data_IF_088852034884
#
_entry.id   IF_088852034884
#
_cell.length_a   1.000
_cell.length_b   1.000
_cell.length_c   1.000
_cell.angle_alpha   90.00
_cell.angle_beta   90.00
_cell.angle_gamma   90.00
#
_symmetry.space_group_name_H-M   'P 1'
#
loop_
_entity.id
_entity.type
_entity.pdbx_description
1 polymer ?
#
# COMPACT_ATOMS: atom_id res chain seq x y z
N UNK A 1 13.57 27.27 -22.52
CA UNK A 1 13.27 26.29 -22.87
C UNK A 1 12.57 25.43 -21.43
N UNK A 2 10.94 25.26 -21.49
CA UNK A 2 10.92 24.79 -20.24
C UNK A 2 10.60 23.28 -21.06
N UNK A 3 11.24 22.51 -19.87
CA UNK A 3 10.87 20.88 -21.11
C UNK A 3 9.69 20.35 -20.62
N UNK A 4 8.97 20.24 -21.77
CA UNK A 4 7.37 19.82 -22.06
C UNK A 4 7.35 18.45 -21.60
N UNK A 5 7.44 17.75 -20.39
CA UNK A 5 7.06 17.11 -19.43
C UNK A 5 5.82 16.50 -20.20
N UNK A 6 5.77 15.73 -21.61
CA UNK A 6 4.28 15.02 -21.80
C UNK A 6 3.67 14.11 -20.74
N UNK A 7 2.73 14.12 -20.10
CA UNK A 7 1.77 12.69 -19.40
C UNK A 7 1.88 11.90 -20.15
N UNK A 8 2.58 11.42 -19.04
CA UNK A 8 2.76 9.56 -19.49
C UNK A 8 1.72 8.79 -18.84
N UNK A 9 0.56 8.75 -20.05
CA UNK A 9 -0.50 8.02 -19.46
C UNK A 9 -0.47 6.30 -19.68
N UNK A 10 0.12 5.88 -19.07
CA UNK A 10 1.26 4.50 -18.63
C UNK A 10 0.60 3.74 -17.64
N UNK A 11 0.43 2.36 -17.98
CA UNK A 11 0.09 1.97 -16.76
C UNK A 11 0.87 2.15 -15.75
N UNK A 12 0.41 1.87 -14.20
CA UNK A 12 1.09 2.07 -12.93
C UNK A 12 2.16 1.40 -13.26
N UNK A 13 3.49 1.79 -12.71
CA UNK A 13 4.22 1.12 -12.36
C UNK A 13 4.63 0.00 -11.24
N UNK A 14 4.96 -0.65 -11.55
CA UNK A 14 4.86 -2.14 -10.37
C UNK A 14 6.06 -1.50 -9.52
N UNK A 15 5.10 -0.91 -7.93
CA UNK A 15 6.50 -1.20 -7.20
C UNK A 15 6.23 -2.69 -6.30
N UNK A 16 7.61 -2.83 -6.14
CA UNK A 16 7.89 -3.96 -5.61
C UNK A 16 8.92 -4.50 -4.37
N UNK A 17 8.93 -3.26 -3.57
CA UNK A 17 9.25 -3.29 -2.34
C UNK A 17 8.93 -4.14 -1.20
N UNK A 18 9.61 -5.17 -1.06
CA UNK A 18 9.41 -6.10 0.34
C UNK A 18 9.55 -5.42 1.97
N UNK A 19 8.68 -5.49 2.96
CA UNK A 19 8.61 -5.81 4.16
C UNK A 19 9.51 -6.69 4.69
N UNK A 20 10.63 -6.31 5.16
CA UNK A 20 12.20 -6.99 5.77
C UNK A 20 13.34 -7.01 4.95
N UNK A 21 13.03 -6.15 3.73
CA UNK A 21 14.49 -6.03 3.00
C UNK A 21 14.66 -4.43 2.84
N UNK A 22 14.89 -3.68 3.83
CA UNK A 22 14.73 -2.17 3.90
C UNK A 22 13.33 -1.48 4.49
N UNK A 23 12.45 -2.60 4.77
CA UNK A 23 11.36 -1.96 5.89
C UNK A 23 10.77 -2.47 7.07
N UNK A 24 11.10 -2.00 7.68
CA UNK A 24 11.01 -3.07 8.95
C UNK A 24 9.63 -3.18 9.48
N UNK A 25 9.41 -4.19 10.07
CA UNK A 25 8.10 -5.00 10.17
C UNK A 25 7.65 -4.19 11.84
N UNK A 26 7.23 -3.21 11.74
CA UNK A 26 6.74 -2.53 12.85
C UNK A 26 5.03 -2.13 12.94
N UNK A 27 4.67 -2.62 13.99
CA UNK A 27 2.99 -2.63 14.37
C UNK A 27 2.76 -0.67 13.93
N UNK A 28 1.79 -0.24 12.99
CA UNK A 28 1.05 0.87 12.96
C UNK A 28 2.19 1.88 11.81
N UNK A 29 2.77 0.93 11.41
CA UNK A 29 3.52 1.80 10.48
C UNK A 29 3.22 1.80 8.83
N UNK A 30 2.40 0.79 8.96
CA UNK A 30 1.99 0.30 7.41
C UNK A 30 0.74 0.97 7.18
N UNK A 31 0.08 1.48 6.08
CA UNK A 31 -1.59 1.64 5.56
C UNK A 31 -1.41 1.34 4.09
N UNK A 32 -2.82 0.11 4.20
CA UNK A 32 -3.05 -0.20 3.16
C UNK A 32 -4.44 0.52 2.83
N UNK A 33 -4.43 0.94 1.60
CA UNK A 33 -5.54 1.34 0.50
C UNK A 33 -5.92 0.65 0.15
N UNK A 34 -7.29 0.40 0.16
CA UNK A 34 -8.31 -0.85 -0.71
C UNK A 34 -9.19 0.35 -1.65
N UNK A 35 -9.88 -0.81 -2.59
CA UNK A 35 -11.42 -0.24 -3.00
C UNK A 35 -12.50 -1.62 -3.09
N UNK A 36 -13.77 -1.18 -2.46
CA UNK A 36 -14.91 -2.25 -2.08
C UNK A 36 -15.14 -2.54 -3.46
N UNK A 37 -15.18 -2.50 -4.11
CA UNK A 37 -15.46 -2.80 -5.39
C UNK A 37 -14.42 -3.66 -6.16
N UNK A 38 -13.36 -3.59 -5.93
CA UNK A 38 -12.11 -4.53 -6.39
C UNK A 38 -11.69 -6.08 -5.59
N UNK A 39 -11.91 -6.47 -6.53
CA UNK A 39 -11.74 -8.37 -6.04
C UNK A 39 -10.29 -8.55 -5.17
N UNK A 40 -9.31 -7.65 -5.79
CA UNK A 40 -7.81 -7.84 -5.22
C UNK A 40 -8.07 -6.77 -3.75
N UNK A 41 -8.96 -6.07 -3.51
CA UNK A 41 -8.77 -5.55 -2.57
C UNK A 41 -9.42 -6.30 -1.31
N UNK A 42 -10.24 -6.68 -1.98
CA UNK A 42 -11.15 -8.07 -0.72
C UNK A 42 -10.32 -9.15 -0.47
N UNK A 43 -9.35 -9.49 -1.40
CA UNK A 43 -8.79 -10.04 -1.05
C UNK A 43 -7.10 -10.10 0.02
N UNK A 44 -7.41 -8.71 -0.40
CA UNK A 44 -6.21 -8.10 0.67
C UNK A 44 -6.37 -7.69 2.39
N UNK A 45 -8.12 -7.58 2.06
CA UNK A 45 -8.91 -6.85 3.33
C UNK A 45 -9.38 -8.63 4.41
N UNK A 46 -9.55 -9.57 3.50
CA UNK A 46 -10.06 -10.90 3.82
C UNK A 46 -8.53 -11.49 4.60
N UNK A 47 -7.45 -10.96 3.68
CA UNK A 47 -6.13 -11.84 4.51
C UNK A 47 -5.80 -11.29 6.00
N UNK A 48 -5.59 -9.72 5.71
CA UNK A 48 -5.96 -9.10 6.97
C UNK A 48 -6.64 -9.21 8.40
N UNK A 49 -7.61 -9.62 8.40
CA UNK A 49 -8.84 -9.96 8.64
C UNK A 49 -8.28 -11.25 9.53
N UNK A 50 -7.82 -12.03 8.51
CA UNK A 50 -7.40 -13.58 9.32
C UNK A 50 -6.17 -13.43 10.00
N UNK A 51 -5.20 -12.59 9.46
CA UNK A 51 -3.78 -12.32 10.06
C UNK A 51 -4.29 -12.09 11.56
N UNK A 52 -5.33 -11.11 11.84
CA UNK A 52 -5.48 -10.56 12.89
C UNK A 52 -4.48 -9.24 13.15
N UNK A 53 -4.57 -8.49 11.52
CA UNK A 53 -3.70 -7.17 11.41
C UNK A 53 -4.41 -6.00 11.51
N UNK A 54 -5.39 -6.47 11.77
CA UNK A 54 -6.33 -4.83 11.95
C UNK A 54 -6.06 -3.96 12.79
N UNK A 55 -5.45 -4.09 13.74
CA UNK A 55 -5.60 -3.51 15.06
C UNK A 55 -3.50 -2.62 14.95
N UNK A 56 -3.14 -3.56 13.97
CA UNK A 56 -1.68 -3.42 13.94
C UNK A 56 -1.20 -2.39 12.06
N UNK A 57 -2.19 -2.64 11.21
CA UNK A 57 -1.75 -2.32 9.90
C UNK A 57 -3.10 -1.10 9.33
N UNK A 58 -3.09 -0.04 8.94
CA UNK A 58 -3.90 0.72 9.23
C UNK A 58 -4.75 0.50 7.59
N UNK A 59 -6.00 0.80 7.54
CA UNK A 59 -6.68 0.75 6.10
C UNK A 59 -7.21 1.91 6.26
N UNK A 60 -7.65 1.97 4.79
CA UNK A 60 -8.03 3.19 4.38
C UNK A 60 -9.10 2.92 2.95
N UNK A 61 -10.83 3.16 3.05
CA UNK A 61 -11.18 2.36 1.68
C UNK A 61 -11.26 3.40 1.01
N UNK A 62 -11.44 3.44 -0.35
CA UNK A 62 -11.15 4.28 -1.10
C UNK A 62 -13.16 4.82 -0.98
N UNK A 63 -12.99 6.26 -1.31
CA UNK A 63 -14.73 6.20 -1.90
C UNK A 63 -14.85 8.18 -2.08
N UNK A 64 -14.78 8.92 -0.75
CA UNK A 64 -14.49 10.27 -1.03
C UNK A 64 -13.26 10.65 -1.75
N UNK A 65 -13.26 11.99 -2.58
CA UNK A 65 -12.18 12.46 -2.81
C UNK A 65 -10.72 12.65 -2.12
N UNK A 66 -10.72 12.86 -0.99
CA UNK A 66 -10.03 13.18 -0.31
C UNK A 66 -9.29 11.94 0.08
N UNK A 67 -9.71 10.51 -0.21
CA UNK A 67 -9.01 9.24 0.21
C UNK A 67 -8.50 8.82 -1.10
N UNK A 68 -8.89 9.40 -2.48
CA UNK A 68 -7.48 9.76 -3.36
C UNK A 68 -6.50 10.15 -3.72
N UNK A 69 -7.00 11.39 -2.90
CA UNK A 69 -5.70 12.69 -2.99
C UNK A 69 -4.50 12.21 -2.12
N UNK A 70 -5.21 11.40 -1.39
CA UNK A 70 -4.01 10.98 -0.24
C UNK A 70 -3.33 9.47 -0.95
N UNK A 71 -3.91 8.54 -1.29
CA UNK A 71 -3.57 7.72 -2.23
C UNK A 71 -2.29 8.30 -3.42
N UNK A 72 -2.62 9.20 -4.31
CA UNK A 72 -1.88 9.96 -5.43
C UNK A 72 -0.59 10.41 -4.87
N UNK A 73 -0.66 11.17 -3.59
CA UNK A 73 0.20 11.68 -2.96
C UNK A 73 1.25 10.99 -2.27
N UNK A 74 1.07 9.55 -1.81
CA UNK A 74 1.61 8.63 -1.50
C UNK A 74 2.24 7.72 -2.58
N UNK A 75 1.82 8.01 -3.97
CA UNK A 75 2.76 7.13 -4.92
C UNK A 75 3.28 7.99 -5.53
N UNK A 76 2.86 9.68 -5.71
CA UNK A 76 4.21 10.82 -5.73
C UNK A 76 5.13 10.87 -5.36
N UNK A 77 5.24 9.81 -3.76
CA UNK A 77 6.40 10.16 -2.68
C UNK A 77 7.46 8.76 -2.94
N UNK A 78 6.60 8.02 -3.96
CA UNK A 78 7.45 6.56 -4.32
C UNK A 78 8.15 6.73 -5.27
N UNK A 79 8.16 8.11 -6.20
CA UNK A 79 9.08 8.13 -7.14
C UNK A 79 8.65 9.84 -8.01
N UNK A 80 9.73 10.60 -8.20
CA UNK A 80 9.59 11.95 -8.70
C UNK A 80 8.46 11.78 -10.47
N UNK A 81 7.42 12.32 -9.75
CA UNK A 81 6.58 12.18 -11.09
C UNK A 81 5.44 10.87 -11.65
N UNK A 82 5.11 10.70 -10.56
CA UNK A 82 4.25 9.64 -10.95
C UNK A 82 2.70 10.03 -11.22
N UNK A 83 3.24 9.50 -12.39
CA UNK A 83 1.49 9.96 -14.05
C UNK A 83 0.47 8.47 -13.99
N UNK A 84 1.20 7.59 -13.42
CA UNK A 84 0.16 6.09 -13.50
C UNK A 84 -1.24 6.08 -13.08
N UNK A 85 -1.44 5.28 -13.16
CA UNK A 85 -3.07 4.90 -12.50
C UNK A 85 -2.71 4.65 -11.12
N UNK A 86 -3.95 4.99 -9.91
CA UNK A 86 -3.92 4.23 -8.63
C UNK A 86 -4.26 3.22 -8.61
N UNK A 87 -3.50 2.16 -8.70
CA UNK A 87 -3.50 0.55 -8.39
C UNK A 87 -3.79 0.69 -7.02
N UNK A 88 -4.68 -0.40 -6.81
CA UNK A 88 -5.41 -0.84 -5.69
C UNK A 88 -5.43 -2.55 -5.90
N UNK A 89 -5.18 -3.03 -4.49
CA UNK A 89 -4.59 -2.41 -3.59
C UNK A 89 -3.00 -2.20 -3.47
N UNK A 90 -2.92 -1.32 -2.87
CA UNK A 90 -1.74 -0.26 -2.36
C UNK A 90 -1.54 -0.64 -0.86
N UNK A 91 -0.12 -0.95 -0.93
CA UNK A 91 0.66 -1.04 0.46
C UNK A 91 1.73 0.55 0.46
N UNK A 92 1.56 1.51 1.45
CA UNK A 92 2.15 2.52 2.11
C UNK A 92 2.95 2.04 3.28
N UNK A 93 4.28 2.96 3.20
CA UNK A 93 4.46 2.97 4.48
C UNK A 93 4.83 3.96 4.90
N UNK A 94 4.09 4.84 6.06
CA UNK A 94 3.28 5.71 6.56
C UNK A 94 4.64 6.67 7.13
N UNK A 95 5.92 5.94 7.47
CA UNK A 95 7.22 6.81 8.13
C UNK A 95 7.52 7.31 6.90
N UNK A 96 7.74 6.84 5.65
CA UNK A 96 8.15 7.65 4.67
C UNK A 96 7.03 8.08 3.44
N UNK A 97 5.80 7.92 4.19
CA UNK A 97 4.50 8.43 3.21
C UNK A 97 4.50 7.92 1.47
N UNK A 98 5.08 6.78 1.46
CA UNK A 98 5.16 6.45 -0.06
C UNK A 98 4.59 4.98 -0.37
N UNK A 99 3.59 4.79 -1.44
CA UNK A 99 3.15 3.59 -1.27
C UNK A 99 5.01 2.64 -2.17
N UNK A 100 5.20 1.47 -1.35
CA UNK A 100 6.24 0.69 -1.28
C UNK A 100 5.64 -0.41 -2.34
N UNK A 101 4.44 -0.90 -1.99
CA UNK A 101 3.87 -2.17 -3.25
C UNK A 101 2.22 -2.12 -3.70
N UNK A 102 2.08 -2.66 -5.18
CA UNK A 102 0.67 -2.55 -5.19
C UNK A 102 0.88 -3.46 -6.63
N UNK A 103 1.76 -4.85 -5.97
CA UNK A 103 1.36 -5.80 -6.52
C UNK A 103 0.12 -6.87 -5.26
N UNK A 104 -0.90 -7.30 -5.82
CA UNK A 104 -1.45 -7.84 -4.45
C UNK A 104 -0.78 -9.36 -3.99
N UNK A 105 -0.02 -9.94 -4.81
CA UNK A 105 0.19 -11.72 -4.29
C UNK A 105 1.26 -11.22 -3.20
N UNK A 106 2.25 -10.38 -3.65
CA UNK A 106 4.02 -9.26 -2.95
C UNK A 106 3.06 -8.68 -1.64
N UNK A 107 1.76 -8.18 -1.63
CA UNK A 107 1.58 -7.47 -0.65
C UNK A 107 0.96 -8.79 -0.02
N UNK A 108 -0.25 -9.91 -0.28
CA UNK A 108 -0.14 -10.92 0.12
C UNK A 108 0.81 -11.82 1.25
N UNK A 109 1.81 -12.00 0.71
CA UNK A 109 2.85 -12.00 1.10
C UNK A 109 3.98 -11.57 2.21
N UNK A 110 3.73 -9.85 2.01
CA UNK A 110 4.47 -9.20 3.22
C UNK A 110 3.19 -9.37 4.55
N UNK A 111 1.98 -9.70 4.51
CA UNK A 111 0.93 -9.64 5.55
C UNK A 111 0.94 -10.50 6.20
N UNK A 112 1.54 -11.64 5.32
CA UNK A 112 2.02 -13.11 6.28
C UNK A 112 3.43 -12.84 6.48
N UNK A 113 4.13 -12.31 6.60
CA UNK A 113 5.70 -11.99 7.35
C UNK A 113 5.30 -10.91 8.31
N UNK A 114 4.10 -10.14 8.01
CA UNK A 114 3.87 -9.20 9.22
C UNK A 114 3.28 -10.10 10.75
N UNK A 115 2.31 -10.65 9.83
CA UNK A 115 1.89 -12.09 10.89
C UNK A 115 2.27 -13.03 11.67
N UNK A 116 3.86 -13.51 11.25
CA UNK A 116 4.34 -14.29 11.60
C UNK A 116 5.53 -13.23 12.47
N UNK A 117 5.61 -12.33 12.39
CA UNK A 117 6.48 -11.20 13.36
C UNK A 117 6.10 -11.32 14.80
N UNK A 118 6.56 -11.32 15.56
CA UNK A 118 6.20 -11.27 16.90
C UNK A 118 6.08 -10.05 17.83
N UNK A 119 6.83 -9.06 17.09
CA UNK A 119 5.75 -7.93 17.07
C UNK A 119 4.61 -7.15 17.05
N UNK A 120 3.40 -8.24 16.34
CA UNK A 120 2.23 -8.00 15.62
C UNK A 120 1.51 -9.31 16.64
N UNK A 121 1.90 -9.92 16.83
CA UNK A 121 1.46 -10.94 17.94
C UNK A 121 0.99 -10.57 19.24
N UNK A 122 1.04 -9.69 19.31
CA UNK A 122 1.08 -8.85 21.30
C UNK A 122 -0.74 -8.39 21.27
N UNK A 123 -1.59 -9.10 20.87
CA UNK A 123 -3.09 -9.14 21.75
C UNK A 123 -3.67 -9.96 21.73
N UNK A 124 -3.43 -10.67 22.96
CA UNK A 124 -4.53 -12.05 23.21
C UNK A 124 -4.86 -11.55 24.75
#
# INVERSE_FOLDING_TARGET
MLPMVLPRTGPAPVLRSRIGAGFSPVPHRYRLYLCADCPDSLRVAAALARLGLEGSVATTLLGPPASYAALRRAYEAAGHHYDGALAVPALCDTWSGRVIGNDTDDILDDLRRLGAHPAFRADT
#
